data_IF_751256469140
#
_entry.id   IF_751256469140
#
_cell.length_a   1.000
_cell.length_b   1.000
_cell.length_c   1.000
_cell.angle_alpha   90.00
_cell.angle_beta   90.00
_cell.angle_gamma   90.00
#
_symmetry.space_group_name_H-M   'P 1'
#
loop_
_entity.id
_entity.type
_entity.pdbx_description
1 polymer ?
#
# COMPACT_ATOMS: atom_id res chain seq x y z
N UNK A 1 16.42 -6.26 8.13
CA UNK A 1 15.62 -5.06 7.82
C UNK A 1 15.22 -4.70 8.57
N UNK A 2 15.02 -3.55 8.92
CA UNK A 2 13.73 -2.75 9.64
C UNK A 2 12.60 -2.27 9.00
N UNK A 3 11.45 -2.21 9.48
CA UNK A 3 10.17 -2.28 9.20
C UNK A 3 10.10 -1.30 8.30
N UNK A 4 10.90 0.23 8.70
CA UNK A 4 11.14 1.53 8.04
C UNK A 4 11.76 0.88 6.79
N UNK A 5 12.94 0.37 6.51
CA UNK A 5 13.58 0.15 5.62
C UNK A 5 12.91 -0.76 4.35
N UNK A 6 11.78 -2.02 4.88
CA UNK A 6 10.91 -2.39 4.11
C UNK A 6 9.90 -1.32 3.39
N UNK A 7 9.05 -0.75 4.74
CA UNK A 7 8.39 0.39 4.27
C UNK A 7 8.67 1.01 2.73
N UNK A 8 9.74 1.45 3.02
CA UNK A 8 10.29 2.19 1.91
C UNK A 8 10.73 1.55 0.53
N UNK A 9 11.14 0.56 0.50
CA UNK A 9 11.61 -0.24 -0.25
C UNK A 9 9.74 -0.65 -1.39
N UNK A 10 9.25 -0.84 -0.47
CA UNK A 10 7.63 -1.27 -0.85
C UNK A 10 7.35 0.02 -1.29
N UNK A 11 7.49 1.38 -0.70
CA UNK A 11 6.85 2.50 -1.24
C UNK A 11 7.60 2.97 -2.92
N UNK A 12 8.66 2.54 -3.02
CA UNK A 12 9.90 3.05 -4.12
C UNK A 12 9.39 1.66 -5.34
N UNK A 13 8.68 0.64 -4.71
CA UNK A 13 8.68 0.19 -5.96
C UNK A 13 6.88 0.53 -6.75
N UNK A 14 6.14 0.86 -5.40
CA UNK A 14 5.09 1.23 -5.84
C UNK A 14 4.85 2.77 -6.77
N UNK A 15 6.01 3.68 -6.52
CA UNK A 15 6.41 4.78 -6.88
C UNK A 15 6.84 4.50 -8.58
N UNK A 16 7.82 3.81 -8.79
CA UNK A 16 8.00 3.08 -9.89
C UNK A 16 7.06 2.46 -10.97
N UNK A 17 6.88 1.52 -10.25
CA UNK A 17 5.88 0.29 -11.10
C UNK A 17 4.40 0.56 -10.19
N UNK A 18 4.00 1.11 -9.56
CA UNK A 18 2.46 1.30 -9.39
C UNK A 18 2.03 -0.24 -8.17
N UNK A 19 0.83 -0.45 -7.64
CA UNK A 19 0.53 -1.35 -6.95
C UNK A 19 0.37 -2.73 -7.45
N UNK A 20 0.10 -2.69 -9.28
CA UNK A 20 -0.38 -3.80 -9.53
C UNK A 20 1.20 -4.65 -9.55
N UNK A 21 2.39 -4.44 -9.76
CA UNK A 21 3.60 -4.72 -9.49
C UNK A 21 3.95 -5.29 -8.20
N UNK A 22 2.99 -5.60 -7.17
CA UNK A 22 3.30 -5.93 -6.17
C UNK A 22 2.56 -7.18 -5.62
N UNK A 23 2.91 -8.19 -5.14
CA UNK A 23 2.13 -9.39 -4.83
C UNK A 23 0.88 -9.32 -4.05
N UNK A 24 0.05 -10.34 -3.57
CA UNK A 24 -0.92 -9.65 -2.51
C UNK A 24 -0.19 -9.95 -1.03
N UNK A 25 0.70 -10.16 -1.21
CA UNK A 25 1.40 -10.21 0.53
C UNK A 25 2.36 -9.21 0.44
N UNK A 26 2.62 -8.66 -0.33
CA UNK A 26 3.27 -7.39 -0.32
C UNK A 26 2.75 -6.41 -0.38
N UNK A 27 1.47 -6.20 -0.78
CA UNK A 27 0.57 -5.13 -0.37
C UNK A 27 -0.17 -5.48 1.03
N UNK A 28 -0.12 -6.52 1.37
CA UNK A 28 -0.99 -7.05 3.26
C UNK A 28 0.45 -6.18 3.91
N UNK A 29 1.76 -6.78 3.50
CA UNK A 29 2.52 -6.01 4.14
C UNK A 29 3.22 -4.51 4.15
N UNK A 30 2.73 -3.96 2.95
CA UNK A 30 2.67 -2.72 3.16
C UNK A 30 1.34 -1.66 3.63
N UNK A 31 0.57 -2.62 3.37
CA UNK A 31 -0.59 -2.08 4.18
C UNK A 31 -0.54 -2.04 6.12
N UNK A 32 -0.18 -2.79 6.82
CA UNK A 32 0.39 -2.88 7.23
C UNK A 32 1.06 -1.99 8.07
N UNK A 33 2.32 -1.92 7.48
CA UNK A 33 2.98 -1.21 7.96
C UNK A 33 3.08 0.50 8.00
N UNK A 34 2.29 0.68 7.06
CA UNK A 34 2.01 2.23 6.48
C UNK A 34 0.74 2.71 7.77
N UNK A 35 -0.36 1.86 8.01
CA UNK A 35 -1.36 1.60 9.00
C UNK A 35 -0.65 2.10 10.59
N UNK A 36 0.43 1.17 10.51
CA UNK A 36 1.31 1.43 11.87
C UNK A 36 1.86 3.05 12.22
N UNK A 37 2.81 3.35 10.89
CA UNK A 37 3.31 4.61 11.18
C UNK A 37 2.11 5.61 11.42
N UNK A 38 2.72 6.68 12.55
CA UNK A 38 1.83 7.57 12.65
C UNK A 38 2.22 9.03 11.95
N UNK A 39 1.95 9.87 11.03
CA UNK A 39 2.15 10.81 10.50
C UNK A 39 1.66 12.24 10.95
N UNK A 40 0.73 11.99 12.30
CA UNK A 40 -0.20 12.69 13.24
C UNK A 40 0.26 14.41 13.53
N UNK A 41 1.74 14.86 13.19
CA UNK A 41 2.02 16.18 13.18
C UNK A 41 1.49 16.51 11.69
N UNK A 42 1.65 15.94 10.63
CA UNK A 42 1.10 16.62 8.86
C UNK A 42 -0.27 15.84 8.56
N UNK A 43 -1.20 16.75 8.43
CA UNK A 43 -2.57 16.37 7.78
C UNK A 43 -2.49 16.11 6.50
N UNK A 44 -1.48 16.58 5.74
CA UNK A 44 -1.05 16.42 4.21
C UNK A 44 -0.39 14.56 3.89
N UNK A 45 0.28 14.06 4.76
CA UNK A 45 0.65 13.73 4.71
C UNK A 45 -0.35 11.85 5.21
N UNK A 46 -1.20 12.25 6.27
CA UNK A 46 -2.27 11.74 6.96
C UNK A 46 -3.16 11.50 5.92
N UNK A 47 -4.00 12.32 5.01
CA UNK A 47 -4.48 12.42 4.13
C UNK A 47 -3.66 11.37 2.72
N UNK A 48 -2.82 11.67 2.97
CA UNK A 48 -1.64 10.81 1.48
C UNK A 48 -2.13 9.02 1.66
N UNK A 49 -1.52 9.13 3.00
CA UNK A 49 -1.67 7.46 4.10
C UNK A 49 -2.87 6.96 3.17
N UNK A 50 -3.81 7.70 3.76
CA UNK A 50 -5.44 7.27 3.62
C UNK A 50 -5.99 6.52 2.60
N UNK A 51 -5.34 7.82 1.41
CA UNK A 51 -5.65 7.89 -0.08
C UNK A 51 -4.65 6.30 -0.71
N UNK A 52 -3.76 6.34 0.22
CA UNK A 52 -2.90 4.92 -0.41
C UNK A 52 -3.77 3.78 0.07
N UNK A 53 -3.78 3.74 1.34
CA UNK A 53 -4.29 2.67 2.20
C UNK A 53 -5.74 2.32 1.28
N UNK A 54 -6.36 3.40 0.83
CA UNK A 54 -8.00 2.55 -0.12
C UNK A 54 -7.54 2.31 -1.28
N UNK A 55 -6.31 2.60 -2.24
CA UNK A 55 -5.85 2.13 -3.67
C UNK A 55 -5.36 0.69 -3.43
N UNK A 56 -4.51 0.53 -1.87
CA UNK A 56 -4.34 -1.15 -1.54
C UNK A 56 -5.35 -2.05 -1.29
N UNK A 57 -6.31 -1.13 -0.47
CA UNK A 57 -7.19 -2.30 -0.48
C UNK A 57 -8.17 -2.91 -1.64
N UNK A 58 -8.37 -2.14 -2.44
CA UNK A 58 -8.82 -2.11 -3.48
C UNK A 58 -7.97 -2.71 -4.68
N UNK A 59 -6.88 -3.06 -4.99
CA UNK A 59 -5.63 -3.70 -5.52
C UNK A 59 -5.84 -5.06 -5.15
N UNK A 60 -5.73 -5.42 -3.42
CA UNK A 60 -5.74 -6.88 -2.67
C UNK A 60 -7.12 -7.41 -3.63
N UNK A 61 -8.51 -6.74 -3.37
CA UNK A 61 -9.85 -6.82 -4.12
C UNK A 61 -9.99 -7.37 -4.96
N UNK A 62 -9.45 -6.49 -5.95
CA UNK A 62 -9.35 -7.03 -7.33
C UNK A 62 -8.05 -8.03 -8.09
N UNK A 63 -7.25 -8.35 -6.71
CA UNK A 63 -6.19 -9.73 -7.23
C UNK A 63 -7.23 -10.32 -6.90
N UNK A 64 -7.77 -10.68 -5.74
CA UNK A 64 -8.47 -11.78 -4.97
C UNK A 64 -9.85 -12.23 -6.31
N UNK A 65 -10.50 -10.93 -6.67
CA UNK A 65 -11.90 -11.05 -7.54
C UNK A 65 -11.67 -10.64 -8.78
N UNK A 66 -10.20 -11.42 -9.56
CA UNK A 66 -9.94 -10.99 -11.39
C UNK A 66 -11.32 -11.19 -11.24
N UNK A 67 -11.75 -9.59 -11.87
CA UNK A 67 -13.31 -9.11 -12.73
C UNK A 67 -13.80 -10.20 -13.60
N UNK A 68 -14.83 -11.01 -12.82
CA UNK A 68 -16.05 -12.04 -13.57
C UNK A 68 -16.47 -10.73 -14.22
N UNK A 69 -15.69 -11.10 -15.84
CA UNK A 69 -16.77 -10.61 -16.87
C UNK A 69 -17.44 -11.96 -16.77
N UNK A 70 -18.96 -11.54 -16.49
CA UNK A 70 -20.17 -12.34 -16.99
C UNK A 70 -20.52 -11.40 -18.35
#
# INVERSE_FOLDING_TARGET
>A
MSEEGELRRLLEVVSDKGLKALSVAELDLLRTLLAAKDYGANKKAERSKKKLLRQINAEIYNKYSPRRFL
#
